data_IF_571956318169
#
_entry.id   IF_571956318169
#
_cell.length_a   1.000
_cell.length_b   1.000
_cell.length_c   1.000
_cell.angle_alpha   90.00
_cell.angle_beta   90.00
_cell.angle_gamma   90.00
#
_symmetry.space_group_name_H-M   'P 1'
#
loop_
_entity.id
_entity.type
_entity.pdbx_description
1 polymer ?
#
# COMPACT_ATOMS: atom_id res chain seq x y z
N UNK A 1 -4.68 -58.44 -17.65
CA UNK A 1 -4.25 -57.38 -16.90
C UNK A 1 -3.55 -56.41 -17.17
N UNK A 2 -4.09 -55.55 -18.30
CA UNK A 2 -4.06 -54.24 -18.37
C UNK A 2 -4.70 -52.93 -18.36
N UNK A 3 -5.81 -53.14 -17.63
CA UNK A 3 -6.74 -51.87 -17.13
C UNK A 3 -6.15 -51.23 -15.58
N UNK A 4 -5.20 -51.52 -14.91
CA UNK A 4 -4.60 -51.04 -13.69
C UNK A 4 -3.58 -50.29 -13.71
N UNK A 5 -3.04 -50.64 -15.06
CA UNK A 5 -1.70 -49.64 -15.19
C UNK A 5 -1.88 -48.13 -15.87
N UNK A 6 -3.44 -48.02 -16.44
CA UNK A 6 -3.77 -46.97 -17.23
C UNK A 6 -4.46 -45.92 -16.04
N UNK A 7 -5.33 -47.18 -15.21
CA UNK A 7 -5.69 -45.95 -14.31
C UNK A 7 -4.70 -45.45 -13.58
N UNK A 8 -3.53 -46.03 -12.77
CA UNK A 8 -3.13 -45.33 -12.17
C UNK A 8 -1.65 -44.23 -12.99
N UNK A 9 -1.68 -44.39 -14.19
CA UNK A 9 -1.07 -43.37 -15.18
C UNK A 9 -1.91 -42.26 -14.92
N UNK A 10 -3.32 -42.47 -15.12
CA UNK A 10 -3.81 -41.20 -15.32
C UNK A 10 -4.10 -40.69 -14.11
N UNK A 11 -4.25 -41.01 -13.14
CA UNK A 11 -4.58 -40.92 -11.10
C UNK A 11 -2.99 -39.86 -11.33
N UNK A 12 -2.16 -40.10 -11.86
CA UNK A 12 -0.62 -39.59 -11.66
C UNK A 12 -0.58 -38.14 -12.28
N UNK A 13 -1.57 -37.97 -13.85
CA UNK A 13 -1.20 -37.04 -14.70
C UNK A 13 -2.90 -36.46 -13.94
N UNK A 14 -3.71 -36.25 -13.30
CA UNK A 14 -4.43 -35.58 -12.97
C UNK A 14 -4.22 -35.13 -11.04
N UNK A 15 -2.99 -35.41 -10.59
CA UNK A 15 -2.74 -35.01 -9.46
C UNK A 15 -1.61 -33.91 -9.44
N UNK A 16 -0.76 -34.50 -10.77
CA UNK A 16 0.04 -33.52 -11.28
C UNK A 16 -0.48 -32.23 -11.83
N UNK A 17 -1.60 -32.08 -12.46
CA UNK A 17 -2.33 -31.06 -12.88
C UNK A 17 -3.00 -30.20 -12.06
N UNK A 18 -3.33 -30.70 -10.89
CA UNK A 18 -4.10 -30.06 -9.63
C UNK A 18 -2.74 -28.86 -8.77
N UNK A 19 -1.62 -29.99 -9.30
CA UNK A 19 -0.57 -28.51 -8.64
C UNK A 19 -0.52 -27.23 -8.76
N UNK A 20 -1.19 -26.66 -10.65
CA UNK A 20 -0.71 -25.83 -11.09
C UNK A 20 -2.19 -24.69 -10.64
N UNK A 21 -2.93 -25.11 -9.88
CA UNK A 21 -3.50 -24.24 -9.48
C UNK A 21 -2.76 -22.72 -8.95
N UNK A 22 -2.51 -22.22 -9.82
CA UNK A 22 -2.55 -21.30 -9.77
C UNK A 22 -3.59 -19.63 -8.46
N UNK A 23 -3.12 -19.30 -7.73
CA UNK A 23 -4.00 -18.50 -7.14
C UNK A 23 -4.83 -17.37 -8.56
N UNK A 24 -5.42 -17.48 -8.56
CA UNK A 24 -6.46 -16.62 -9.53
C UNK A 24 -7.20 -15.82 -9.14
N UNK A 25 -6.00 -14.15 -8.23
CA UNK A 25 -6.97 -13.40 -7.84
C UNK A 25 -7.82 -13.00 -9.15
N UNK A 26 -9.14 -13.06 -8.93
CA UNK A 26 -10.22 -12.76 -10.06
C UNK A 26 -10.54 -11.48 -9.56
N UNK A 27 -9.78 -10.29 -10.05
CA UNK A 27 -10.02 -9.05 -10.47
C UNK A 27 -9.30 -8.96 -11.80
N UNK A 28 -9.57 -8.41 -13.05
CA UNK A 28 -8.41 -8.12 -14.21
C UNK A 28 -7.49 -7.53 -14.72
N UNK A 29 -7.44 -7.01 -13.23
CA UNK A 29 -6.73 -6.01 -12.56
C UNK A 29 -5.14 -6.28 -12.93
N UNK A 30 -4.18 -6.45 -13.87
CA UNK A 30 -2.89 -6.66 -13.78
C UNK A 30 -1.93 -5.55 -12.83
N UNK A 31 -2.25 -5.77 -11.84
CA UNK A 31 -1.39 -5.28 -10.51
C UNK A 31 0.30 -5.57 -10.45
N UNK A 32 1.27 -4.84 -11.37
CA UNK A 32 2.68 -5.01 -11.26
C UNK A 32 2.98 -4.20 -9.69
N UNK A 33 3.95 -5.34 -9.33
CA UNK A 33 4.80 -4.56 -8.41
C UNK A 33 5.62 -3.40 -8.48
N UNK A 34 5.13 -2.61 -7.94
CA UNK A 34 6.03 -1.10 -8.10
C UNK A 34 7.12 -0.69 -7.05
N UNK A 35 7.34 -1.47 -6.05
CA UNK A 35 8.14 -1.51 -5.18
C UNK A 35 8.10 -2.29 -3.72
N UNK A 36 9.17 -2.84 -3.35
CA UNK A 36 9.07 -3.36 -1.90
C UNK A 36 9.81 -2.58 -0.67
N UNK A 37 9.73 -3.03 0.06
CA UNK A 37 10.39 -2.39 1.62
C UNK A 37 10.43 -3.12 3.18
N UNK A 38 10.91 -2.82 4.09
CA UNK A 38 10.59 -3.21 5.80
C UNK A 38 10.09 -1.98 6.36
N UNK A 39 8.77 -1.98 6.95
CA UNK A 39 7.82 -1.22 7.64
C UNK A 39 9.07 -0.49 9.29
N UNK A 40 9.04 0.89 9.42
CA UNK A 40 9.12 0.98 10.71
C UNK A 40 8.93 0.38 12.14
N UNK A 41 7.78 -0.65 11.64
CA UNK A 41 6.70 -0.96 12.68
C UNK A 41 6.30 -1.97 12.62
N UNK A 42 5.58 -2.41 13.66
CA UNK A 42 5.07 -4.16 13.58
C UNK A 42 4.43 -4.29 12.63
N UNK A 43 4.07 -3.76 12.00
CA UNK A 43 3.31 -4.19 10.57
C UNK A 43 4.18 -4.92 9.07
N UNK A 44 5.58 -5.02 9.68
CA UNK A 44 6.47 -5.92 8.69
C UNK A 44 6.88 -5.51 7.35
N UNK A 45 7.00 -6.41 6.86
CA UNK A 45 7.47 -6.08 5.15
C UNK A 45 6.16 -5.99 4.52
N UNK A 46 6.72 -4.90 3.44
CA UNK A 46 5.38 -4.35 2.45
C UNK A 46 5.70 -4.97 1.21
N UNK A 47 4.74 -4.31 0.35
CA UNK A 47 4.52 -4.52 -1.21
C UNK A 47 3.85 -3.18 -1.31
N UNK A 48 4.12 -2.67 -2.54
CA UNK A 48 3.83 -1.44 -3.03
C UNK A 48 2.85 -1.98 -4.48
N UNK A 49 1.59 -2.24 -5.06
CA UNK A 49 1.07 -2.73 -6.05
C UNK A 49 0.37 -1.56 -7.00
N UNK A 50 0.83 -1.45 -8.26
CA UNK A 50 0.06 -0.36 -8.96
C UNK A 50 -1.44 -0.58 -9.28
N UNK A 51 -2.54 -0.02 -9.44
CA UNK A 51 -3.62 -0.01 -9.87
C UNK A 51 -4.06 1.28 -10.39
N UNK A 52 -5.27 0.41 -11.76
CA UNK A 52 -5.92 1.51 -12.60
C UNK A 52 -7.06 2.15 -11.65
N UNK A 53 -7.21 1.82 -10.46
CA UNK A 53 -7.89 3.02 -9.77
C UNK A 53 -7.60 4.59 -9.28
N UNK A 54 -8.75 5.32 -9.28
CA UNK A 54 -8.25 6.70 -9.49
C UNK A 54 -9.04 7.07 -8.17
N UNK A 55 -8.46 8.38 -6.96
CA UNK A 55 -8.88 8.99 -6.18
C UNK A 55 -9.02 10.19 -6.18
N UNK A 56 -10.32 10.53 -6.42
CA UNK A 56 -10.52 11.63 -6.70
C UNK A 56 -10.74 12.82 -5.12
N UNK A 57 -10.59 13.74 -4.54
CA UNK A 57 -10.30 14.41 -3.80
C UNK A 57 -10.26 15.84 -4.27
N UNK A 58 -11.13 16.94 -3.73
CA UNK A 58 -11.68 18.60 -3.88
C UNK A 58 -11.03 18.78 -5.35
N UNK A 59 -12.55 17.79 -6.47
CA UNK A 59 -12.17 17.63 -7.55
C UNK A 59 -10.19 17.72 -8.54
N UNK A 60 -9.52 16.93 -7.83
CA UNK A 60 -8.34 16.56 -8.55
C UNK A 60 -8.23 14.97 -8.77
N UNK A 61 -7.82 14.01 -9.80
CA UNK A 61 -7.71 13.07 -9.67
C UNK A 61 -6.27 12.51 -8.96
N UNK A 62 -6.55 11.35 -8.80
CA UNK A 62 -4.84 10.76 -7.77
C UNK A 62 -4.98 9.77 -8.67
N UNK A 63 -3.42 9.18 -8.59
CA UNK A 63 -3.41 8.06 -8.84
C UNK A 63 -3.22 6.86 -7.50
N UNK A 64 -3.71 6.13 -7.35
CA UNK A 64 -3.47 4.64 -6.04
C UNK A 64 -2.70 3.86 -6.15
N UNK A 65 -1.69 3.56 -5.58
CA UNK A 65 -1.62 2.73 -5.06
C UNK A 65 -1.55 1.59 -3.75
N UNK A 66 -1.69 0.09 -4.06
CA UNK A 66 -1.94 -0.52 -2.93
C UNK A 66 -1.42 -0.78 -2.18
N UNK A 67 -1.05 -0.77 -0.96
CA UNK A 67 0.22 -1.19 -0.21
C UNK A 67 -0.53 -2.43 0.61
N UNK A 68 0.27 -3.50 0.66
CA UNK A 68 -0.05 -4.68 1.83
C UNK A 68 1.03 -5.00 2.16
N UNK A 69 0.98 -5.06 3.61
CA UNK A 69 1.75 -5.40 5.04
C UNK A 69 1.46 -6.51 4.92
N UNK A 70 2.83 -7.38 5.59
CA UNK A 70 2.54 -8.18 6.96
C UNK A 70 1.70 -8.79 7.68
N UNK A 71 1.37 -7.54 8.31
CA UNK A 71 0.14 -7.37 9.36
C UNK A 71 -1.41 -6.65 8.31
N UNK A 72 -2.08 -7.12 7.96
CA UNK A 72 -3.06 -6.91 6.60
C UNK A 72 -4.16 -5.95 7.73
N UNK A 73 -3.85 -6.31 8.91
CA UNK A 73 -4.76 -4.69 9.67
C UNK A 73 -3.91 -3.25 8.96
N UNK A 74 -3.07 -3.62 8.68
CA UNK A 74 -2.05 -2.14 8.26
C UNK A 74 -2.35 -1.94 7.07
N UNK A 75 -3.30 -2.61 6.33
CA UNK A 75 -3.07 -2.46 4.56
C UNK A 75 -3.90 -0.99 4.51
N UNK A 76 -3.13 -0.41 3.36
CA UNK A 76 -3.67 1.30 2.75
C UNK A 76 -3.37 1.28 1.13
N UNK A 77 -4.25 1.85 1.44
CA UNK A 77 -4.18 2.77 -0.33
C UNK A 77 -2.86 4.45 0.02
N UNK A 78 -2.53 4.70 -1.22
CA UNK A 78 -1.16 5.53 -1.40
C UNK A 78 -2.35 6.23 -2.92
N UNK A 79 -2.78 7.70 -2.66
CA UNK A 79 -3.83 8.27 -3.68
C UNK A 79 -2.48 9.34 -3.58
N UNK A 80 -1.76 9.65 -4.93
CA UNK A 80 -0.84 10.45 -5.73
C UNK A 80 -1.47 11.41 -6.61
N UNK A 81 -1.07 12.80 -6.48
CA UNK A 81 -1.45 13.50 -7.49
C UNK A 81 0.06 14.37 -7.91
N UNK A 82 0.43 14.56 -8.72
CA UNK A 82 1.03 14.78 -9.72
C UNK A 82 1.06 16.23 -10.17
N UNK A 83 -0.03 17.18 -10.08
CA UNK A 83 -0.17 18.45 -10.24
C UNK A 83 0.59 19.26 -9.29
N UNK A 84 1.24 20.25 -9.62
CA UNK A 84 2.10 21.58 -8.84
C UNK A 84 3.33 21.01 -8.72
N UNK A 85 4.23 21.81 -8.19
CA UNK A 85 5.34 22.33 -7.93
C UNK A 85 6.03 21.05 -7.11
N UNK A 86 5.49 20.33 -5.63
CA UNK A 86 5.81 19.38 -5.23
C UNK A 86 4.42 18.58 -5.23
N UNK A 87 4.58 17.34 -5.84
CA UNK A 87 3.63 16.11 -5.69
C UNK A 87 2.54 16.05 -4.70
N UNK A 88 1.32 15.77 -4.46
CA UNK A 88 0.41 15.83 -3.01
C UNK A 88 0.52 14.27 -3.01
N UNK A 89 0.69 13.84 -1.72
CA UNK A 89 0.00 12.52 -1.16
C UNK A 89 -0.98 12.09 -0.81
N UNK A 90 -1.70 11.33 -0.57
CA UNK A 90 -2.81 10.88 0.70
C UNK A 90 -2.90 9.45 1.18
N UNK A 91 -2.28 9.26 2.16
CA UNK A 91 -2.32 7.60 2.89
C UNK A 91 -3.55 7.44 3.05
N UNK A 92 -3.99 6.49 3.12
CA UNK A 92 -5.78 6.19 3.56
C UNK A 92 -5.76 4.83 3.41
N UNK A 93 -7.05 4.50 4.80
CA UNK A 93 -7.73 3.45 4.73
C UNK A 93 -9.29 3.92 4.76
N UNK A 94 -10.14 2.88 5.03
CA UNK A 94 -11.39 3.38 5.72
C UNK A 94 -11.92 4.09 7.40
N UNK A 95 -10.40 4.63 7.89
CA UNK A 95 -10.49 5.15 8.97
C UNK A 95 -9.80 6.74 8.73
N UNK A 96 -8.54 6.46 8.43
CA UNK A 96 -7.35 7.56 8.63
C UNK A 96 -7.65 7.89 6.59
N UNK A 97 -7.23 9.22 7.04
CA UNK A 97 -6.34 10.02 6.08
C UNK A 97 -5.44 11.13 5.95
N UNK A 98 -4.12 10.70 6.03
CA UNK A 98 -2.77 11.28 6.27
C UNK A 98 -2.40 11.68 4.43
N UNK A 99 -2.85 13.21 4.79
CA UNK A 99 -1.92 14.22 3.48
C UNK A 99 -0.52 14.49 4.14
N UNK A 100 0.49 14.07 2.64
CA UNK A 100 1.76 14.30 2.68
C UNK A 100 2.03 15.16 1.63
N UNK A 101 2.83 16.14 1.88
CA UNK A 101 3.67 17.60 1.32
C UNK A 101 4.75 18.13 1.49
N UNK A 102 5.57 18.63 0.51
CA UNK A 102 6.45 19.08 0.88
C UNK A 102 6.47 20.55 1.96
N UNK A 103 7.06 20.61 2.57
CA UNK A 103 7.39 22.74 2.75
C UNK A 103 8.84 22.84 2.68
N UNK A 104 8.89 24.18 3.15
CA UNK A 104 9.91 24.65 3.25
C UNK A 104 11.11 23.91 4.35
N UNK A 105 10.94 22.74 5.13
CA UNK A 105 11.65 22.24 5.87
C UNK A 105 12.01 20.75 5.07
N UNK A 106 11.04 20.11 4.41
CA UNK A 106 11.49 18.68 3.60
C UNK A 106 9.74 18.34 3.57
N UNK A 107 10.12 17.00 2.96
CA UNK A 107 8.74 16.24 2.71
C UNK A 107 8.44 15.63 4.17
N UNK A 108 6.93 15.08 4.79
CA UNK A 108 6.47 14.97 5.62
C UNK A 108 4.80 15.03 5.78
N UNK A 109 4.22 14.22 6.94
CA UNK A 109 2.65 14.28 6.80
C UNK A 109 2.18 15.69 7.28
N UNK A 110 1.30 16.45 7.20
CA UNK A 110 0.67 17.45 7.17
C UNK A 110 -0.51 17.44 7.54
N UNK A 111 -1.56 16.77 7.33
CA UNK A 111 -2.93 16.36 7.66
C UNK A 111 -3.59 15.23 8.21
N UNK A 112 -4.15 15.20 9.23
CA UNK A 112 -4.64 14.11 8.99
C UNK A 112 -6.69 14.42 9.24
N UNK A 113 -7.31 13.21 8.84
CA UNK A 113 -8.19 13.26 9.12
C UNK A 113 -8.84 12.03 9.22
N UNK A 114 -10.18 11.87 9.91
CA UNK A 114 -10.61 10.61 10.76
C UNK A 114 -12.18 10.27 9.83
N UNK A 115 -12.16 9.12 9.78
CA UNK A 115 -13.78 8.96 9.05
C UNK A 115 -14.68 8.45 10.44
N UNK A 116 -14.18 8.06 11.50
CA UNK A 116 -15.39 7.83 12.76
C UNK A 116 -13.90 9.02 13.88
N UNK A 117 -15.27 8.27 15.11
CA UNK A 117 -14.44 9.22 16.37
C UNK A 117 -13.37 8.04 17.41
N UNK A 118 -13.21 6.80 17.10
CA UNK A 118 -12.97 5.72 17.62
C UNK A 118 -11.89 5.91 16.75
N UNK A 119 -11.30 6.34 15.75
CA UNK A 119 -10.06 6.25 14.79
C UNK A 119 -9.39 7.30 15.46
N UNK A 120 -9.45 8.27 16.12
CA UNK A 120 -8.73 8.89 17.31
C UNK A 120 -8.34 8.21 18.11
N UNK A 121 -8.28 7.17 19.07
CA UNK A 121 -8.04 6.44 20.06
C UNK A 121 -6.84 5.31 19.71
N UNK A 122 -6.73 5.14 18.71
CA UNK A 122 -5.59 4.68 17.96
C UNK A 122 -4.55 5.01 17.08
N UNK A 123 -4.99 6.63 17.30
CA UNK A 123 -3.74 7.45 16.65
C UNK A 123 -2.81 8.13 17.19
N UNK A 124 -1.63 8.03 16.94
CA UNK A 124 -0.52 8.48 17.94
C UNK A 124 -0.07 9.94 17.06
N UNK A 125 -0.87 10.70 17.94
CA UNK A 125 -0.05 12.19 17.78
C UNK A 125 1.27 12.60 17.63
N UNK A 126 2.36 11.83 18.59
CA UNK A 126 3.82 11.72 18.71
C UNK A 126 4.43 11.54 17.48
N UNK A 127 3.97 10.30 16.80
CA UNK A 127 4.06 9.69 15.95
C UNK A 127 3.96 10.81 14.38
N UNK A 128 2.86 10.92 15.04
CA UNK A 128 2.26 12.33 13.74
C UNK A 128 3.37 13.80 13.29
N UNK A 129 3.73 13.96 14.88
CA UNK A 129 4.68 14.94 15.00
C UNK A 129 5.81 14.69 14.33
N UNK A 130 6.59 13.60 14.92
CA UNK A 130 7.94 13.26 14.25
C UNK A 130 8.31 13.10 12.79
N UNK A 131 6.88 12.41 11.96
CA UNK A 131 6.83 12.33 10.85
C UNK A 131 6.61 13.91 10.28
N UNK A 132 6.35 14.74 10.22
CA UNK A 132 6.31 16.14 9.75
C UNK A 132 7.53 15.69 8.89
N UNK A 133 8.62 15.48 8.92
CA UNK A 133 10.05 15.63 8.13
C UNK A 133 10.68 14.56 8.15
N UNK A 134 10.22 13.86 7.06
CA UNK A 134 10.91 11.98 6.74
C UNK A 134 11.73 12.41 5.79
N UNK A 135 12.23 13.39 5.48
CA UNK A 135 13.05 13.79 4.31
C UNK A 135 13.25 15.39 4.27
N UNK A 136 14.39 15.45 4.38
CA UNK A 136 14.84 17.29 4.26
C UNK A 136 15.09 18.03 3.11
N UNK A 137 15.09 16.85 1.74
CA UNK A 137 15.22 17.38 0.13
C UNK A 137 13.83 18.14 0.11
N UNK A 138 13.89 19.42 -0.20
CA UNK A 138 12.49 19.96 -1.06
C UNK A 138 11.60 19.39 -2.26
N UNK A 139 12.27 18.37 -2.81
CA UNK A 139 11.78 17.56 -4.18
C UNK A 139 12.06 16.59 -3.88
N UNK A 140 10.84 15.41 -3.64
CA UNK A 140 10.79 14.01 -3.49
C UNK A 140 10.55 13.61 -4.36
N UNK A 141 10.94 12.28 -5.34
CA UNK A 141 10.65 11.70 -5.95
C UNK A 141 9.22 10.63 -5.91
N UNK A 142 8.43 10.72 -6.79
CA UNK A 142 7.35 10.10 -6.65
C UNK A 142 7.65 8.29 -6.10
N UNK A 143 8.88 8.05 -6.57
CA UNK A 143 8.94 6.92 -6.18
C UNK A 143 9.44 6.52 -4.70
N UNK A 144 9.98 7.22 -4.48
CA UNK A 144 10.60 7.68 -2.51
C UNK A 144 9.91 7.97 -1.91
N UNK A 145 8.72 9.11 -2.23
CA UNK A 145 7.74 9.70 -1.43
C UNK A 145 6.74 8.47 -1.16
N UNK A 146 6.12 7.23 -2.13
CA UNK A 146 5.33 6.11 -1.80
C UNK A 146 6.47 5.67 -1.07
N UNK A 147 7.40 5.26 -1.16
CA UNK A 147 8.28 3.73 -0.20
C UNK A 147 8.20 4.36 1.43
N UNK A 148 8.99 5.74 1.56
CA UNK A 148 8.61 6.43 2.73
C UNK A 148 7.29 6.49 3.18
N UNK A 149 6.43 6.83 2.65
CA UNK A 149 5.08 6.59 3.25
C UNK A 149 4.61 5.51 3.65
N UNK A 150 5.05 4.60 2.86
CA UNK A 150 4.79 2.69 3.08
C UNK A 150 5.37 2.51 4.24
N UNK A 151 6.51 2.96 4.87
CA UNK A 151 7.61 2.76 5.55
C UNK A 151 6.86 3.08 7.11
N UNK A 152 6.85 4.41 7.12
CA UNK A 152 6.63 5.14 8.40
C UNK A 152 5.06 5.27 8.66
N UNK A 153 4.39 5.03 7.82
CA UNK A 153 2.77 5.65 7.63
C UNK A 153 1.65 3.96 9.41
N UNK A 154 2.41 3.14 9.14
CA UNK A 154 1.71 2.01 9.62
C UNK A 154 2.12 2.65 11.87
N UNK A 155 3.20 3.09 11.56
CA UNK A 155 3.70 3.95 12.82
C UNK A 155 2.56 4.94 13.42
N UNK A 156 1.86 5.73 12.65
CA UNK A 156 0.54 6.56 13.36
C UNK A 156 -0.64 5.93 13.69
N UNK A 157 -0.78 4.96 13.49
CA UNK A 157 -1.87 3.97 14.15
C UNK A 157 -1.03 3.20 15.72
N UNK A 158 -1.33 3.32 16.83
CA UNK A 158 -0.82 3.20 18.19
C UNK A 158 -1.95 2.25 19.09
#
# INVERSE_FOLDING_TARGET
MKKVSLIRRLATIVVALCMFTTFAFADGEISEVYLTGTSTSLAGDFVVQTTSDMFHYMGREYEVFRVYYDDPSMNMNIAVNNEGQCTSFVAFNGEFMFFYNCNKYGFGVRKVMFSNPWAKDVFDPQQFHDQSVLMKDKKVEKKQAVGLIAAYVPQLKG
#
